data_IF_017168844722
#
_entry.id   IF_017168844722
#
_cell.length_a   1.000
_cell.length_b   1.000
_cell.length_c   1.000
_cell.angle_alpha   90.00
_cell.angle_beta   90.00
_cell.angle_gamma   90.00
#
_symmetry.space_group_name_H-M   'P 1'
#
loop_
_entity.id
_entity.type
_entity.pdbx_description
1 polymer ?
#
# COMPACT_ATOMS: atom_id res chain seq x y z
N UNK A 1 3.56 -14.56 -23.56
CA UNK A 1 2.81 -15.74 -22.20
C UNK A 1 1.72 -14.44 -21.90
N UNK A 2 0.75 -14.53 -21.62
CA UNK A 2 -0.41 -13.84 -21.18
C UNK A 2 -0.38 -14.73 -19.76
N UNK A 3 -0.23 -13.90 -18.66
CA UNK A 3 -0.38 -14.60 -17.04
C UNK A 3 -1.89 -13.42 -16.33
N UNK A 4 -2.00 -14.14 -15.74
CA UNK A 4 -3.47 -13.48 -14.54
C UNK A 4 -2.69 -13.91 -13.06
N UNK A 5 -3.50 -12.71 -12.31
CA UNK A 5 -3.02 -12.89 -11.17
C UNK A 5 -4.24 -12.82 -10.15
N UNK A 6 -3.99 -13.79 -9.44
CA UNK A 6 -5.09 -14.23 -8.15
C UNK A 6 -4.62 -13.99 -7.42
N UNK A 7 -5.56 -12.87 -6.34
CA UNK A 7 -5.35 -12.15 -5.21
C UNK A 7 -6.48 -12.48 -3.93
N UNK A 8 -5.99 -12.22 -3.12
CA UNK A 8 -6.67 -12.12 -2.11
C UNK A 8 -6.33 -10.95 -0.82
N UNK A 9 -7.08 -10.75 -0.02
CA UNK A 9 -6.86 -9.29 1.23
C UNK A 9 -7.48 -9.46 2.00
N UNK A 10 -7.37 -8.93 3.23
CA UNK A 10 -7.94 -8.72 4.36
C UNK A 10 -7.05 -7.58 4.98
N UNK A 11 -7.95 -6.72 5.55
CA UNK A 11 -8.00 -5.90 6.97
C UNK A 11 -8.36 -6.25 8.08
N UNK A 12 -8.07 -5.84 9.41
CA UNK A 12 -8.67 -5.95 10.66
C UNK A 12 -8.53 -5.50 12.09
N UNK A 13 -8.86 -4.31 12.58
CA UNK A 13 -8.51 -3.58 13.48
C UNK A 13 -7.83 -4.53 14.76
N UNK A 14 -7.94 -6.27 14.90
CA UNK A 14 -7.48 -6.68 15.77
C UNK A 14 -8.95 -7.30 16.84
N UNK A 15 -8.12 -7.63 18.28
CA UNK A 15 -8.64 -7.70 19.33
C UNK A 15 -9.06 -6.79 20.35
N UNK A 16 -8.34 -5.77 20.54
CA UNK A 16 -7.83 -4.91 21.57
C UNK A 16 -7.81 -3.49 21.22
N UNK A 17 -7.42 -2.91 20.36
CA UNK A 17 -7.46 -1.34 19.46
C UNK A 17 -8.90 -1.75 19.41
N UNK A 18 -9.54 -0.14 19.48
CA UNK A 18 -10.50 0.24 19.17
C UNK A 18 -10.57 0.67 17.56
N UNK A 19 -9.34 1.52 17.68
CA UNK A 19 -9.70 2.01 15.98
C UNK A 19 -8.42 0.90 15.24
N UNK A 20 -8.90 1.06 13.54
CA UNK A 20 -7.76 0.22 12.79
C UNK A 20 -7.45 1.08 12.21
N UNK A 21 -5.87 1.41 12.14
CA UNK A 21 -4.83 2.35 11.67
C UNK A 21 -4.20 1.85 10.62
N UNK A 22 -4.72 0.57 9.98
CA UNK A 22 -3.94 0.12 8.81
C UNK A 22 -5.29 0.33 7.45
N UNK A 23 -4.58 0.44 6.62
CA UNK A 23 -4.96 0.40 5.23
C UNK A 23 -4.58 -0.78 4.19
N UNK A 24 -5.29 -0.21 3.20
CA UNK A 24 -4.65 -1.34 1.45
C UNK A 24 -5.20 -0.11 0.59
N UNK A 25 -4.30 -0.48 -0.32
CA UNK A 25 -4.80 -0.56 -1.52
C UNK A 25 -4.74 -1.38 -3.03
N UNK A 26 -5.50 -1.62 -2.80
CA UNK A 26 -5.99 -3.22 -3.56
C UNK A 26 -6.37 -3.19 -5.28
N UNK A 27 -5.81 -2.77 -6.64
CA UNK A 27 -6.13 -2.97 -7.89
C UNK A 27 -7.78 -1.70 -7.86
N UNK A 28 -7.52 -0.51 -6.66
CA UNK A 28 -8.62 0.60 -6.31
C UNK A 28 -9.33 0.53 -5.76
N UNK A 29 -9.15 -0.74 -5.00
CA UNK A 29 -10.48 -0.95 -3.26
C UNK A 29 -8.85 -0.68 -1.96
N UNK A 30 -9.57 0.54 -1.74
CA UNK A 30 -9.23 0.84 0.35
C UNK A 30 -10.28 1.25 1.16
N UNK A 31 -10.05 1.63 2.45
CA UNK A 31 -11.02 1.66 2.98
C UNK A 31 -11.24 3.06 3.39
N UNK A 32 -12.09 3.23 4.05
CA UNK A 32 -12.06 4.50 4.83
C UNK A 32 -11.26 5.31 5.64
N UNK A 33 -11.30 6.16 6.36
CA UNK A 33 -9.98 6.44 7.57
C UNK A 33 -10.91 5.97 8.49
N UNK A 34 -11.81 5.90 9.03
CA UNK A 34 -12.96 4.75 10.02
C UNK A 34 -13.17 3.53 9.42
N UNK A 35 -12.24 2.78 9.77
CA UNK A 35 -12.93 1.79 9.14
C UNK A 35 -12.76 1.06 10.72
N UNK A 36 -13.40 -0.76 10.55
CA UNK A 36 -12.94 -1.76 11.40
C UNK A 36 -12.45 -2.91 10.81
N UNK A 37 -11.59 -3.24 9.33
CA UNK A 37 -11.04 -4.03 8.27
C UNK A 37 -12.45 -4.35 7.58
N UNK A 38 -12.00 -5.30 6.82
CA UNK A 38 -12.70 -5.72 5.92
C UNK A 38 -13.69 -7.15 6.90
N UNK A 39 -15.05 -7.33 6.53
CA UNK A 39 -15.86 -8.64 7.29
C UNK A 39 -15.36 -9.85 6.85
N UNK A 40 -15.14 -9.93 5.58
CA UNK A 40 -14.19 -11.05 4.55
C UNK A 40 -13.34 -10.95 4.09
N UNK A 41 -12.79 -11.95 3.73
CA UNK A 41 -11.39 -12.52 2.77
C UNK A 41 -12.17 -11.76 1.88
N UNK A 42 -11.90 -10.53 1.19
CA UNK A 42 -11.96 -10.20 -0.44
C UNK A 42 -10.94 -10.78 -1.37
N UNK A 43 -11.49 -11.58 -2.19
CA UNK A 43 -10.65 -11.95 -3.73
C UNK A 43 -10.83 -11.73 -5.05
N UNK A 44 -9.89 -11.53 -5.69
CA UNK A 44 -10.27 -11.16 -7.22
C UNK A 44 -9.60 -11.82 -7.94
N UNK A 45 -9.18 -11.36 -9.57
CA UNK A 45 -8.22 -11.62 -10.74
C UNK A 45 -8.24 -10.70 -11.51
N UNK A 46 -6.85 -10.37 -11.94
CA UNK A 46 -6.33 -9.54 -12.67
C UNK A 46 -5.46 -10.29 -14.17
N UNK A 47 -5.93 -9.55 -15.04
CA UNK A 47 -4.82 -9.58 -16.13
C UNK A 47 -3.82 -8.78 -16.02
N UNK A 48 -2.47 -9.49 -16.48
CA UNK A 48 -1.41 -8.53 -16.57
C UNK A 48 -1.44 -7.08 -17.20
N UNK A 49 -2.03 -7.09 -18.50
CA UNK A 49 -2.27 -5.78 -18.98
C UNK A 49 -3.29 -4.84 -18.36
N UNK A 50 -4.29 -4.89 -17.09
CA UNK A 50 -4.72 -3.95 -16.53
C UNK A 50 -3.39 -3.57 -15.44
N UNK A 51 -2.11 -4.15 -15.92
CA UNK A 51 -1.06 -3.54 -14.80
C UNK A 51 -1.80 -3.39 -12.89
N UNK A 52 -1.80 -4.37 -12.53
CA UNK A 52 -2.39 -4.86 -11.29
C UNK A 52 -0.88 -3.63 -10.34
N UNK A 53 -1.78 -3.15 -9.30
CA UNK A 53 -0.65 -2.69 -8.12
C UNK A 53 -1.62 -2.89 -6.84
N UNK A 54 -0.87 -3.57 -5.49
CA UNK A 54 -1.18 -3.91 -4.09
C UNK A 54 -0.56 -3.29 -3.24
N UNK A 55 -1.21 -2.29 -2.24
CA UNK A 55 -0.12 -1.99 -1.55
C UNK A 55 -0.76 -2.58 0.01
N UNK A 56 -0.01 -1.96 1.09
CA UNK A 56 -0.54 -2.45 2.75
C UNK A 56 0.33 -1.32 3.13
N UNK A 57 -0.56 -0.37 4.09
CA UNK A 57 0.15 1.03 4.88
C UNK A 57 -0.53 0.50 6.16
N UNK A 58 0.50 0.73 7.55
CA UNK A 58 0.39 0.49 8.68
C UNK A 58 0.66 1.79 9.16
N UNK A 59 -0.82 2.54 9.23
CA UNK A 59 -0.33 4.19 10.17
C UNK A 59 0.07 3.92 11.41
N UNK A 60 0.75 5.39 11.64
CA UNK A 60 1.17 5.20 13.28
C UNK A 60 1.10 7.21 13.17
N UNK A 61 0.96 7.20 14.39
CA UNK A 61 0.61 8.60 15.04
C UNK A 61 -0.32 8.70 16.61
N UNK A 62 -0.29 9.90 17.34
CA UNK A 62 -0.99 9.49 18.27
C UNK A 62 -2.50 9.85 17.90
N UNK A 63 -3.81 9.78 18.67
CA UNK A 63 -5.46 10.14 18.81
C UNK A 63 -5.57 9.93 17.44
N UNK A 64 -5.82 9.18 16.67
CA UNK A 64 -6.44 9.02 15.15
C UNK A 64 -5.61 9.51 14.30
N UNK A 65 -4.37 9.90 13.97
CA UNK A 65 -3.58 10.32 12.97
C UNK A 65 -2.72 9.27 11.92
N UNK A 66 -3.05 7.78 13.08
CA UNK A 66 -2.43 7.10 12.29
C UNK A 66 -3.78 5.99 11.09
N UNK A 67 -4.75 6.27 11.26
CA UNK A 67 -5.67 6.06 10.57
C UNK A 67 -5.57 7.08 9.36
N UNK A 68 -5.59 8.27 9.48
CA UNK A 68 -5.25 9.36 8.59
C UNK A 68 -4.30 9.60 7.69
N UNK A 69 -3.00 9.11 8.50
CA UNK A 69 -2.06 9.09 7.20
C UNK A 69 -2.33 7.96 6.05
N UNK A 70 -2.82 6.28 6.65
CA UNK A 70 -2.78 5.01 5.83
C UNK A 70 -3.80 5.63 5.01
N UNK A 71 -5.07 6.27 5.16
CA UNK A 71 -6.24 6.56 4.19
C UNK A 71 -5.22 7.73 3.51
N UNK A 72 -4.90 8.82 3.43
CA UNK A 72 -3.82 9.60 2.85
C UNK A 72 -3.19 8.99 1.88
N UNK A 73 -2.26 8.26 2.11
CA UNK A 73 -1.48 7.43 1.37
C UNK A 73 -2.32 6.39 0.20
N UNK A 74 -3.35 5.91 1.00
CA UNK A 74 -4.28 4.97 -0.57
C UNK A 74 -4.63 6.06 -1.15
N UNK A 75 -5.28 6.91 -0.58
CA UNK A 75 -6.63 7.83 -1.49
C UNK A 75 -5.43 8.30 -2.56
N UNK A 76 -4.44 9.24 -1.88
CA UNK A 76 -3.29 9.33 -2.75
C UNK A 76 -2.49 8.12 -4.13
N UNK A 77 -2.30 7.08 -3.82
CA UNK A 77 -2.15 6.24 -4.43
C UNK A 77 -3.04 5.82 -5.77
N UNK A 78 -4.29 6.05 -4.89
CA UNK A 78 -5.89 6.14 -6.02
C UNK A 78 -5.47 6.80 -6.98
N UNK A 79 -5.83 7.81 -6.90
CA UNK A 79 -5.37 9.18 -8.36
C UNK A 79 -3.97 9.08 -8.85
N UNK A 80 -3.07 8.89 -8.33
CA UNK A 80 -1.71 8.84 -8.66
C UNK A 80 -1.89 7.54 -9.78
N UNK A 81 -1.89 5.80 -9.48
CA UNK A 81 -2.03 5.10 -10.35
C UNK A 81 -3.28 5.56 -11.86
N UNK A 82 -4.63 5.99 -11.35
CA UNK A 82 -5.63 6.73 -12.39
C UNK A 82 -4.38 7.13 -13.37
N UNK A 83 -4.00 8.13 -12.99
CA UNK A 83 -3.11 9.18 -13.81
C UNK A 83 -1.98 8.74 -14.55
N UNK A 84 -1.45 7.67 -14.11
CA UNK A 84 -0.09 7.91 -14.35
C UNK A 84 -0.16 5.89 -14.82
N UNK A 85 -0.72 5.58 -15.15
CA UNK A 85 -1.03 3.72 -15.76
C UNK A 85 0.09 4.12 -17.36
N UNK A 86 0.22 4.95 -17.50
CA UNK A 86 1.41 5.48 -19.01
C UNK A 86 2.45 4.90 -18.65
N UNK A 87 2.96 5.77 -17.05
CA UNK A 87 4.38 5.56 -16.41
C UNK A 87 4.39 4.27 -16.17
N UNK A 88 3.31 3.13 -15.29
CA UNK A 88 3.86 2.11 -15.36
C UNK A 88 4.36 0.98 -16.33
N UNK A 89 3.54 1.32 -16.95
CA UNK A 89 3.80 0.68 -18.10
C UNK A 89 5.36 0.92 -19.06
N UNK A 90 5.42 1.85 -18.99
CA UNK A 90 6.99 2.35 -19.57
C UNK A 90 8.10 1.89 -18.97
N UNK A 91 8.04 2.87 -17.38
CA UNK A 91 8.88 2.57 -16.28
C UNK A 91 8.43 2.50 -15.15
N UNK A 92 8.29 1.19 -14.74
CA UNK A 92 7.44 0.38 -13.21
C UNK A 92 8.40 0.92 -12.42
N UNK A 93 9.74 1.25 -12.27
CA UNK A 93 10.68 1.43 -10.74
C UNK A 93 10.35 3.11 -10.34
N UNK A 94 10.32 4.18 -11.51
CA UNK A 94 9.73 5.46 -11.56
C UNK A 94 8.54 5.76 -11.29
N UNK A 95 7.43 4.70 -11.60
CA UNK A 95 6.18 4.57 -11.15
C UNK A 95 6.24 4.75 -9.59
N UNK A 96 7.02 3.35 -9.13
CA UNK A 96 6.43 3.31 -7.66
C UNK A 96 7.40 4.38 -6.99
N UNK A 97 8.75 5.11 -7.71
CA UNK A 97 9.45 5.97 -6.35
C UNK A 97 8.56 7.34 -6.26
N UNK A 98 8.06 7.68 -8.01
CA UNK A 98 6.88 8.96 -8.06
C UNK A 98 5.08 9.01 -7.58
N UNK A 99 5.34 7.58 -7.02
CA UNK A 99 4.25 6.75 -6.27
C UNK A 99 4.38 7.38 -4.68
N UNK A 100 5.52 7.07 -3.96
CA UNK A 100 6.06 7.11 -2.99
C UNK A 100 6.18 8.43 -2.61
N UNK A 101 6.54 8.93 -3.52
CA UNK A 101 6.79 10.63 -2.79
C UNK A 101 5.70 11.67 -3.25
N UNK A 102 4.72 11.31 -3.66
CA UNK A 102 2.96 11.89 -3.84
C UNK A 102 2.34 11.53 -2.75
N UNK A 103 2.60 10.00 -2.29
CA UNK A 103 1.68 9.68 -1.33
C UNK A 103 2.29 10.64 0.07
N UNK A 104 3.85 10.58 0.40
CA UNK A 104 4.39 11.09 1.55
C UNK A 104 4.07 12.62 1.72
N UNK A 105 3.97 13.34 0.30
CA UNK A 105 3.66 15.09 0.13
C UNK A 105 2.12 14.87 0.88
N UNK A 106 1.17 13.87 0.29
CA UNK A 106 -0.03 14.30 0.82
C UNK A 106 -0.07 13.95 2.67
N UNK A 107 0.48 13.02 3.19
CA UNK A 107 0.35 13.19 4.67
C UNK A 107 1.17 14.02 5.03
N UNK A 108 2.29 14.61 4.55
CA UNK A 108 3.09 15.64 5.31
C UNK A 108 2.23 17.20 5.00
N UNK A 109 1.56 17.03 3.92
CA UNK A 109 0.92 18.25 3.64
C UNK A 109 -0.41 18.73 4.73
N UNK A 110 -1.06 17.33 4.97
CA UNK A 110 -2.12 17.37 6.16
C UNK A 110 -1.44 17.42 7.07
N UNK A 111 -0.65 17.10 7.59
CA UNK A 111 0.05 17.51 9.05
C UNK A 111 0.24 18.40 8.98
N UNK A 112 0.86 19.44 8.34
CA UNK A 112 1.89 20.73 8.39
C UNK A 112 0.29 21.65 8.88
N UNK A 113 -0.68 21.33 7.39
CA UNK A 113 -2.31 22.19 7.64
C UNK A 113 -2.64 22.17 8.72
N UNK A 114 -3.03 20.35 9.81
CA UNK A 114 -3.33 20.37 11.14
C UNK A 114 -2.34 20.99 12.30
N UNK A 115 -1.20 21.00 11.92
CA UNK A 115 -0.18 21.16 12.97
C UNK A 115 0.26 19.99 13.91
N UNK A 116 -0.03 19.04 13.40
CA UNK A 116 0.55 17.62 13.71
C UNK A 116 1.62 17.45 13.93
N UNK A 117 2.21 16.93 14.89
CA UNK A 117 3.92 16.94 15.13
C UNK A 117 4.38 15.74 14.23
N UNK A 118 3.48 14.72 14.52
CA UNK A 118 4.03 13.49 14.35
C UNK A 118 2.77 12.72 13.74
N UNK A 119 2.84 12.32 12.48
CA UNK A 119 2.09 10.98 11.93
C UNK A 119 2.93 10.63 10.57
N UNK A 120 2.57 9.14 10.19
CA UNK A 120 3.22 8.54 9.22
C UNK A 120 2.19 7.45 9.05
N UNK A 121 3.04 6.51 7.72
CA UNK A 121 2.43 5.15 7.57
C UNK A 121 3.78 4.27 7.00
N UNK A 122 3.90 3.10 6.93
CA UNK A 122 4.46 2.46 6.46
C UNK A 122 3.97 1.92 5.36
N UNK A 123 4.47 1.63 4.04
CA UNK A 123 4.12 1.03 2.80
C UNK A 123 4.85 -0.04 2.01
N UNK A 124 4.12 -1.07 1.94
CA UNK A 124 4.83 -3.01 1.51
C UNK A 124 4.02 -2.42 -0.11
N UNK A 125 4.60 -2.52 -1.00
CA UNK A 125 3.77 -2.35 -2.57
C UNK A 125 4.37 -2.95 -3.42
N UNK A 126 3.19 -3.69 -4.37
CA UNK A 126 4.16 -4.36 -5.48
C UNK A 126 3.25 -4.29 -6.30
N UNK A 127 4.02 -3.86 -7.80
CA UNK A 127 3.42 -3.24 -9.16
C UNK A 127 3.88 -4.67 -9.80
N UNK A 128 2.75 -5.23 -10.85
CA UNK A 128 3.05 -6.31 -11.94
C UNK A 128 3.28 -5.51 -13.54
N UNK A 129 4.93 -6.10 -13.60
CA UNK A 129 4.86 -5.62 -14.87
C UNK A 129 4.53 -6.46 -16.26
N UNK A 130 5.33 -6.27 -17.11
CA UNK A 130 5.01 -7.42 -18.65
C UNK A 130 5.94 -8.73 -18.22
N UNK A 131 6.78 -8.81 -17.76
CA UNK A 131 7.61 -10.08 -17.04
C UNK A 131 7.99 -10.28 -15.59
N UNK A 132 8.22 -8.89 -14.81
CA UNK A 132 8.85 -8.41 -13.52
C UNK A 132 7.24 -8.62 -12.74
N UNK A 133 7.24 -8.64 -11.50
CA UNK A 133 7.04 -7.72 -10.45
C UNK A 133 8.02 -6.81 -9.55
N UNK A 134 7.71 -5.76 -9.30
CA UNK A 134 8.68 -4.53 -8.87
C UNK A 134 7.85 -4.25 -7.17
N UNK A 135 9.02 -4.55 -6.26
CA UNK A 135 8.43 -4.40 -5.07
C UNK A 135 9.01 -2.96 -4.77
N UNK A 136 8.40 -2.22 -3.66
CA UNK A 136 8.60 -0.42 -3.15
C UNK A 136 8.50 -1.32 -1.50
N UNK A 137 9.26 -0.84 -0.78
CA UNK A 137 9.03 -0.98 0.93
C UNK A 137 9.67 0.03 1.70
N UNK A 138 8.42 0.94 2.19
CA UNK A 138 9.00 2.10 3.65
C UNK A 138 8.40 1.29 5.33
N UNK A 139 9.49 1.30 5.97
CA UNK A 139 9.04 0.59 7.38
C UNK A 139 8.99 -0.07 7.61
N UNK A 140 8.44 -1.23 8.11
CA UNK A 140 8.67 -2.79 8.56
C UNK A 140 7.74 -3.44 8.29
N UNK A 141 6.82 -2.88 7.68
CA UNK A 141 5.68 -3.97 6.95
C UNK A 141 6.38 -4.48 6.00
N UNK A 142 6.18 -5.92 5.50
CA UNK A 142 6.89 -6.75 5.61
C UNK A 142 6.40 -7.50 3.94
N UNK A 143 7.57 -7.55 2.79
CA UNK A 143 6.95 -8.76 1.78
C UNK A 143 7.63 -10.15 1.48
N UNK A 144 6.85 -10.89 1.30
CA UNK A 144 7.43 -12.36 1.38
C UNK A 144 6.88 -13.23 0.58
N UNK A 145 7.46 -14.05 -0.34
CA UNK A 145 7.75 -14.63 -1.48
C UNK A 145 7.93 -16.24 -1.26
N UNK A 146 6.48 -16.83 -1.94
CA UNK A 146 7.37 -18.20 -1.92
C UNK A 146 7.19 -18.77 -3.24
N UNK A 147 7.96 -19.99 -3.44
CA UNK A 147 8.20 -20.25 -4.65
C UNK A 147 8.81 -21.54 -4.78
N UNK A 148 8.42 -22.00 -5.42
CA UNK A 148 8.86 -23.82 -5.43
C UNK A 148 9.55 -24.07 -4.14
N UNK A 149 8.87 -24.03 -2.89
CA UNK A 149 8.92 -25.06 -1.70
C UNK A 149 9.60 -24.02 -0.42
N UNK A 150 10.25 -22.66 -1.37
CA UNK A 150 11.27 -21.88 -0.39
C UNK A 150 10.31 -20.34 -0.03
N UNK A 151 10.03 -20.21 1.36
CA UNK A 151 9.92 -18.74 2.09
C UNK A 151 10.81 -18.28 2.43
N UNK A 152 10.44 -16.68 1.74
CA UNK A 152 11.73 -15.92 1.86
C UNK A 152 11.33 -14.18 1.95
N UNK A 153 11.43 -13.59 3.14
CA UNK A 153 11.27 -12.32 2.98
C UNK A 153 11.94 -11.61 2.27
N UNK A 154 11.34 -10.76 1.24
CA UNK A 154 12.13 -9.87 0.11
C UNK A 154 12.38 -8.35 0.18
N UNK A 155 11.16 -7.70 1.12
CA UNK A 155 11.55 -7.06 1.63
C UNK A 155 12.32 -6.48 2.56
N UNK A 156 12.86 -5.34 2.99
CA UNK A 156 14.30 -5.19 4.31
C UNK A 156 13.38 -3.83 5.26
N UNK A 157 13.60 -4.34 6.05
CA UNK A 157 13.03 -3.38 7.41
C UNK A 157 13.94 -2.16 7.71
N UNK A 158 12.61 -1.03 7.75
CA UNK A 158 13.70 -0.02 7.75
C UNK A 158 12.97 0.82 9.17
N UNK A 159 14.08 0.39 10.51
CA UNK A 159 13.89 0.55 11.75
C UNK A 159 14.74 1.47 12.15
N UNK A 160 14.58 2.44 12.93
CA UNK A 160 14.97 3.51 13.18
C UNK A 160 16.18 2.56 14.80
N UNK A 161 17.35 2.84 14.35
CA UNK A 161 18.22 2.24 15.43
C UNK A 161 18.47 3.02 16.82
#
# INVERSE_FOLDING_TARGET
MTYHIDYAYTCHAGKVRPNNEDNFWCCGEYLPVSNHGTEEIRTGLRLRESLPVMSVFDGMGGESQGEMAAWLASDSLEHFYRENKGMLRKAPELFLTEACKNMNQAVCDYGREQRISAMGTTMAMIAFGKKEAYICNLGDSRIYRFSKGNFSQISRDHVLK
#
